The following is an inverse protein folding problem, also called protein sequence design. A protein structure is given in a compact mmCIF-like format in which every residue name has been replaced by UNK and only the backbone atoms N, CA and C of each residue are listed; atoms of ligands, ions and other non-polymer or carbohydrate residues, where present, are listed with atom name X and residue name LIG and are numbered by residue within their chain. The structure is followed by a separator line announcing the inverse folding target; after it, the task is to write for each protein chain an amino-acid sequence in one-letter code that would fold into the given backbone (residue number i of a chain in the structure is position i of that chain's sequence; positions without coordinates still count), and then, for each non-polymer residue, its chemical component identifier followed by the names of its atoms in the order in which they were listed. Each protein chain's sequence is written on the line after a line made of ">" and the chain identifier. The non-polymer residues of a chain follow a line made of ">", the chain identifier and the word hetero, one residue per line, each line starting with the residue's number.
data_IF_136057247695
#
_entry.id   IF_136057247695
#
_cell.length_a   1.000
_cell.length_b   1.000
_cell.length_c   1.000
_cell.angle_alpha   90.00
_cell.angle_beta   90.00
_cell.angle_gamma   90.00
#
_symmetry.space_group_name_H-M   'P 1'
#
loop_
_entity.id
_entity.type
_entity.pdbx_description
1 polymer ?
#
# COMPACT_ATOMS: atom_id res chain seq x y z
N UNK A 1 -32.12 15.04 -25.16
CA UNK A 1 -30.66 14.18 -24.73
C UNK A 1 -30.49 14.02 -23.63
N UNK A 2 -30.05 12.68 -22.97
CA UNK A 2 -30.12 12.40 -21.64
C UNK A 2 -28.79 12.72 -21.23
N UNK A 3 -29.12 13.90 -20.42
CA UNK A 3 -27.89 15.16 -19.98
C UNK A 3 -27.10 13.62 -18.93
N UNK A 4 -25.78 13.94 -19.91
CA UNK A 4 -24.63 13.07 -19.39
C UNK A 4 -24.38 13.65 -17.74
N UNK A 5 -24.40 12.15 -17.00
CA UNK A 5 -23.95 12.26 -16.09
C UNK A 5 -22.60 13.47 -15.81
N UNK A 6 -22.34 14.00 -14.49
CA UNK A 6 -20.92 14.70 -14.52
C UNK A 6 -19.90 13.59 -14.62
N UNK A 7 -18.26 13.59 -14.81
CA UNK A 7 -17.07 13.05 -14.60
C UNK A 7 -17.39 12.46 -13.22
N UNK A 8 -17.31 10.97 -12.91
CA UNK A 8 -17.16 10.26 -11.67
C UNK A 8 -15.23 10.12 -11.52
N UNK A 9 -15.36 10.57 -10.50
CA UNK A 9 -13.73 10.50 -9.85
C UNK A 9 -13.58 9.25 -8.60
N UNK A 10 -12.99 8.15 -8.95
CA UNK A 10 -12.75 7.36 -8.06
C UNK A 10 -10.85 7.32 -8.00
N UNK A 11 -10.86 7.50 -6.46
CA UNK A 11 -9.53 7.32 -5.98
C UNK A 11 -9.20 6.29 -5.31
N UNK A 12 -8.21 5.04 -5.85
CA UNK A 12 -7.81 4.11 -4.71
C UNK A 12 -6.15 4.40 -3.94
N UNK A 13 -6.75 4.40 -2.91
CA UNK A 13 -5.55 4.84 -2.39
C UNK A 13 -5.25 3.30 -1.23
N UNK A 14 -4.55 3.33 -0.63
CA UNK A 14 -3.67 2.90 0.65
C UNK A 14 -3.81 1.02 0.93
N UNK A 15 -3.33 0.82 1.53
CA UNK A 15 -2.18 0.92 1.65
C UNK A 15 -1.18 0.64 1.14
N UNK A 16 0.12 0.53 0.93
CA UNK A 16 1.09 -0.55 0.11
C UNK A 16 1.20 -2.26 0.27
N UNK A 17 1.00 -2.87 -0.05
CA UNK A 17 1.28 -4.91 0.05
C UNK A 17 -0.30 -5.08 0.36
N UNK A 18 -1.22 -4.06 -0.03
CA UNK A 18 -2.74 -4.80 -0.04
C UNK A 18 -3.38 -5.33 -0.90
N UNK A 19 -2.67 -5.65 -1.78
CA UNK A 19 -3.21 -6.49 -3.09
C UNK A 19 -2.81 -5.37 -4.40
N UNK A 20 -2.11 -4.04 -4.03
CA UNK A 20 -1.88 -3.30 -5.31
C UNK A 20 -1.78 -3.63 -6.47
N UNK A 21 -0.94 -5.05 -7.00
CA UNK A 21 -0.47 -5.37 -8.21
C UNK A 21 -1.94 -6.32 -8.79
N UNK A 22 -2.98 -6.80 -7.68
CA UNK A 22 -3.97 -7.33 -8.52
C UNK A 22 -5.30 -6.02 -8.84
N UNK A 23 -5.09 -4.99 -8.10
CA UNK A 23 -6.44 -4.01 -8.37
C UNK A 23 -5.13 -3.41 -9.66
N UNK A 24 -4.38 -2.75 -9.26
CA UNK A 24 -3.63 -1.94 -10.80
C UNK A 24 -3.33 -2.92 -11.98
N UNK A 25 -2.74 -3.67 -11.81
CA UNK A 25 -2.76 -4.51 -13.27
C UNK A 25 -3.55 -5.83 -13.62
N UNK A 26 -4.16 -6.15 -13.15
CA UNK A 26 -5.02 -7.52 -13.19
C UNK A 26 -6.57 -6.92 -13.32
N UNK A 27 -7.06 -5.66 -12.35
CA UNK A 27 -8.16 -5.03 -12.72
C UNK A 27 -8.68 -3.72 -13.27
N UNK A 28 -7.64 -2.89 -12.91
CA UNK A 28 -8.09 -1.16 -12.90
C UNK A 28 -7.26 -0.90 -15.43
N UNK A 29 -5.94 -2.12 -14.84
CA UNK A 29 -5.28 -1.81 -16.43
C UNK A 29 -6.28 -2.31 -17.74
N UNK A 30 -6.83 -3.39 -16.73
CA UNK A 30 -8.01 -3.80 -18.19
C UNK A 30 -9.47 -2.83 -18.36
N UNK A 31 -9.74 -2.15 -17.21
CA UNK A 31 -10.69 -1.41 -17.46
C UNK A 31 -10.73 0.08 -18.56
N UNK A 32 -8.95 0.26 -19.34
CA UNK A 32 -9.06 1.28 -19.92
C UNK A 32 -9.48 1.05 -21.15
N UNK A 33 -10.52 2.00 -21.12
CA UNK A 33 -11.41 1.88 -22.70
C UNK A 33 -12.11 3.50 -22.60
N UNK A 34 -13.14 3.68 -23.48
CA UNK A 34 -14.13 4.83 -23.46
C UNK A 34 -14.71 5.37 -22.49
N UNK A 35 -14.93 4.50 -21.72
CA UNK A 35 -15.81 4.95 -20.41
C UNK A 35 -15.09 5.15 -19.18
N UNK A 36 -13.59 4.61 -19.29
CA UNK A 36 -12.88 4.65 -18.22
C UNK A 36 -11.41 5.28 -18.47
N UNK A 37 -10.78 6.61 -17.53
CA UNK A 37 -9.79 6.95 -18.01
C UNK A 37 -8.73 6.30 -16.54
N UNK A 38 -8.24 5.88 -16.64
CA UNK A 38 -7.34 5.62 -15.66
C UNK A 38 -5.91 5.38 -15.60
N UNK A 39 -5.13 6.02 -14.41
CA UNK A 39 -4.09 6.50 -14.38
C UNK A 39 -3.67 6.98 -15.23
N UNK A 40 -4.30 8.93 -16.44
CA UNK A 40 -3.39 9.29 -17.24
C UNK A 40 -2.34 10.24 -16.70
N UNK A 41 -1.46 10.02 -17.48
CA UNK A 41 0.24 10.55 -17.57
C UNK A 41 -0.09 12.11 -16.99
N UNK A 42 -0.71 12.39 -18.00
CA UNK A 42 -1.07 13.85 -17.90
C UNK A 42 -1.34 14.52 -16.71
N UNK A 43 -2.01 13.68 -15.63
CA UNK A 43 -2.35 14.19 -14.74
C UNK A 43 -1.72 13.45 -13.52
N UNK A 44 -1.21 12.00 -13.58
CA UNK A 44 -0.61 11.12 -12.93
C UNK A 44 0.97 11.61 -12.58
N UNK A 45 1.55 12.72 -13.62
CA UNK A 45 3.10 12.65 -13.36
C UNK A 45 3.26 14.23 -12.39
N UNK A 46 2.32 15.38 -12.54
CA UNK A 46 2.42 16.31 -11.97
C UNK A 46 1.64 16.05 -10.23
N UNK A 47 0.53 15.36 -10.97
CA UNK A 47 0.12 14.67 -9.09
C UNK A 47 1.04 13.81 -8.37
N UNK A 48 2.10 12.89 -8.81
CA UNK A 48 3.36 12.56 -8.38
C UNK A 48 4.39 13.64 -7.27
N UNK A 49 4.54 14.54 -8.76
CA UNK A 49 5.77 15.88 -8.05
C UNK A 49 4.54 16.25 -6.86
N UNK A 50 3.88 16.66 -6.83
CA UNK A 50 2.89 17.31 -6.21
C UNK A 50 3.25 16.72 -4.54
N UNK A 51 2.56 14.98 -5.04
CA UNK A 51 2.50 14.32 -3.73
C UNK A 51 4.34 14.29 -3.15
N UNK A 52 5.20 14.21 -4.02
CA UNK A 52 6.51 14.53 -3.28
C UNK A 52 6.93 15.32 -3.01
N UNK A 53 6.22 17.22 -2.81
CA UNK A 53 6.82 18.20 -2.81
C UNK A 53 5.12 19.11 -2.95
N UNK A 54 4.80 19.21 -1.56
CA UNK A 54 2.91 19.66 -1.76
C UNK A 54 3.43 21.39 -1.81
N UNK A 55 4.47 21.96 -1.82
CA UNK A 55 4.64 23.05 -1.97
C UNK A 55 5.10 23.63 -3.48
N UNK A 56 5.52 22.56 -4.37
CA UNK A 56 5.24 22.67 -5.82
C UNK A 56 4.12 23.52 -6.24
N UNK A 57 4.26 24.55 -6.55
CA UNK A 57 3.21 25.18 -7.38
C UNK A 57 3.36 24.73 -8.47
N UNK A 58 3.74 24.81 -9.15
CA UNK A 58 3.91 24.16 -10.97
C UNK A 58 2.98 22.81 -10.70
N UNK A 59 3.88 21.97 -10.06
CA UNK A 59 2.67 20.85 -9.62
C UNK A 59 1.11 20.52 -9.80
N UNK A 60 1.14 21.38 -8.70
CA UNK A 60 -0.60 21.94 -8.02
C UNK A 60 -0.89 22.40 -9.26
N UNK A 61 -0.52 23.22 -9.96
CA UNK A 61 -1.66 23.93 -11.30
C UNK A 61 -1.74 22.96 -12.40
N UNK A 62 -0.43 21.85 -12.82
CA UNK A 62 -0.14 21.20 -13.54
C UNK A 62 -1.43 20.13 -12.85
N UNK A 63 -1.87 19.62 -12.18
CA UNK A 63 -2.82 18.64 -11.58
C UNK A 63 -4.31 19.50 -12.04
N UNK A 64 -4.61 20.87 -11.61
CA UNK A 64 -5.86 21.67 -11.75
C UNK A 64 -6.22 21.31 -13.27
N UNK A 65 -4.87 22.57 -14.03
CA UNK A 65 -5.24 22.23 -15.65
C UNK A 65 -6.04 20.49 -15.81
N UNK A 66 -5.05 19.49 -15.53
CA UNK A 66 -5.14 17.76 -16.38
C UNK A 66 -6.86 17.66 -15.62
N UNK A 67 -6.79 17.65 -14.19
CA UNK A 67 -8.17 17.71 -13.89
C UNK A 67 -9.25 18.56 -14.47
N UNK A 68 -9.13 19.89 -14.75
CA UNK A 68 -10.24 20.72 -15.47
C UNK A 68 -10.42 20.01 -16.68
N UNK A 69 -9.60 19.57 -17.34
CA UNK A 69 -9.59 18.85 -18.72
C UNK A 69 -10.29 17.45 -18.99
N UNK A 70 -10.08 16.48 -17.92
CA UNK A 70 -10.66 15.57 -17.87
C UNK A 70 -12.43 15.80 -16.93
N UNK A 71 -12.62 16.88 -16.23
CA UNK A 71 -13.87 17.36 -16.25
C UNK A 71 -14.80 17.81 -17.40
N UNK A 72 -14.13 18.21 -18.35
CA UNK A 72 -14.76 19.02 -19.30
C UNK A 72 -15.05 17.55 -20.64
N UNK A 73 -14.12 16.73 -20.40
CA UNK A 73 -14.00 15.68 -22.01
C UNK A 73 -15.20 14.56 -21.08
N UNK A 74 -15.33 14.51 -19.89
CA UNK A 74 -15.46 13.37 -18.86
C UNK A 74 -17.04 13.10 -18.58
N UNK A 75 -17.82 13.56 -19.44
CA UNK A 75 -19.20 13.07 -18.94
C UNK A 75 -20.08 12.08 -19.25
N UNK A 76 -20.35 11.20 -17.79
CA UNK A 76 -20.47 9.87 -18.79
C UNK A 76 -19.63 8.93 -18.55
N UNK A 77 -18.31 9.40 -17.95
CA UNK A 77 -17.39 8.30 -17.91
C UNK A 77 -16.48 8.46 -16.27
N UNK A 78 -16.03 7.60 -16.32
CA UNK A 78 -15.12 7.04 -14.96
C UNK A 78 -13.83 7.71 -14.93
N UNK A 79 -12.77 8.57 -13.97
CA UNK A 79 -11.50 9.09 -13.96
C UNK A 79 -11.25 7.88 -12.81
N UNK A 80 -10.36 6.99 -13.01
CA UNK A 80 -9.86 6.02 -11.72
C UNK A 80 -8.48 6.09 -11.43
N UNK A 81 -8.35 6.66 -10.69
CA UNK A 81 -6.97 6.92 -10.09
C UNK A 81 -6.38 5.35 -9.10
N UNK A 82 -5.11 5.15 -9.14
CA UNK A 82 -4.86 4.32 -8.09
C UNK A 82 -3.37 4.99 -7.56
N UNK A 83 -3.17 5.49 -6.72
CA UNK A 83 -2.33 5.76 -6.45
C UNK A 83 -1.97 5.28 -4.62
N UNK A 84 -1.40 4.29 -4.02
CA UNK A 84 -1.49 3.59 -3.14
C UNK A 84 -0.74 3.98 -1.70
N UNK A 85 -0.03 4.94 -2.63
CA UNK A 85 1.09 5.75 -1.46
C UNK A 85 0.39 7.24 -1.73
N UNK A 86 -0.96 7.62 -1.80
CA UNK A 86 -1.43 9.02 -1.12
C UNK A 86 -1.08 9.40 -0.16
N UNK A 87 -1.68 8.33 0.68
CA UNK A 87 -1.38 8.41 2.54
C UNK A 87 -0.11 8.69 2.89
N UNK A 88 0.87 8.56 2.52
CA UNK A 88 2.26 9.07 2.33
C UNK A 88 3.62 8.02 2.45
N UNK A 89 4.68 8.02 2.92
CA UNK A 89 5.51 7.34 3.12
C UNK A 89 5.36 5.54 4.56
N UNK A 90 5.40 4.72 2.93
CA UNK A 90 5.47 3.14 3.63
C UNK A 90 6.15 2.82 5.04
N UNK A 91 7.74 3.32 4.89
CA UNK A 91 8.45 2.96 6.14
C UNK A 91 8.43 4.02 6.97
N UNK A 92 8.03 5.00 6.79
CA UNK A 92 7.65 6.12 8.13
C UNK A 92 6.53 5.86 9.05
N UNK A 93 5.30 5.36 8.51
CA UNK A 93 3.72 4.91 8.78
C UNK A 93 3.17 5.95 8.47
N UNK A 94 3.03 6.41 7.63
CA UNK A 94 2.44 7.57 6.79
C UNK A 94 1.69 8.26 8.11
N UNK A 95 2.88 9.04 8.42
CA UNK A 95 2.59 9.89 9.29
C UNK A 95 2.04 11.64 8.93
N UNK A 96 2.30 11.60 7.55
CA UNK A 96 1.55 12.55 6.53
C UNK A 96 0.51 12.52 6.21
N UNK A 97 -0.91 11.43 6.40
CA UNK A 97 -2.03 10.65 5.83
C UNK A 97 -2.57 12.70 6.43
N UNK A 98 -2.78 12.65 7.34
CA UNK A 98 -4.00 14.09 7.36
C UNK A 98 -3.57 15.42 6.49
N UNK A 99 -2.75 15.59 6.18
CA UNK A 99 -2.19 16.78 5.31
C UNK A 99 -2.75 16.66 3.92
N UNK A 100 -1.88 14.91 3.26
CA UNK A 100 -2.32 14.25 2.20
C UNK A 100 -3.40 14.17 1.78
N UNK A 101 -4.40 13.88 2.21
CA UNK A 101 -5.70 13.48 2.54
C UNK A 101 -6.33 14.86 2.32
N UNK A 102 -6.51 15.73 3.11
CA UNK A 102 -6.69 17.16 2.84
C UNK A 102 -6.44 17.74 1.59
N UNK A 103 -4.98 17.56 0.86
CA UNK A 103 -4.05 17.74 -0.27
C UNK A 103 -5.40 17.15 -1.46
N UNK A 104 -6.05 16.01 -1.35
CA UNK A 104 -6.61 15.31 -2.14
C UNK A 104 -8.04 15.52 -2.39
N UNK A 105 -8.73 16.22 -1.32
CA UNK A 105 -10.03 16.88 -0.98
C UNK A 105 -10.34 17.98 -1.81
N UNK A 106 -8.92 18.55 -1.60
CA UNK A 106 -8.55 19.95 -2.21
C UNK A 106 -8.84 19.94 -3.26
N UNK A 107 -8.28 19.27 -3.99
CA UNK A 107 -8.45 18.59 -5.65
C UNK A 107 -9.86 18.42 -6.25
N UNK A 108 -10.00 17.55 -5.22
CA UNK A 108 -10.73 16.39 -5.99
C UNK A 108 -12.35 16.32 -5.18
N UNK A 109 -12.95 17.17 -4.83
CA UNK A 109 -14.18 17.52 -3.56
C UNK A 109 -14.80 16.30 -3.78
N UNK A 110 -15.11 15.88 -4.90
CA UNK A 110 -16.18 15.23 -4.90
C UNK A 110 -15.60 13.70 -5.73
N UNK A 111 -14.69 13.76 -5.31
CA UNK A 111 -14.15 11.70 -5.62
C UNK A 111 -14.54 10.93 -4.40
N UNK A 112 -15.15 9.46 -5.24
CA UNK A 112 -14.95 8.60 -4.07
C UNK A 112 -14.04 8.02 -4.03
N UNK A 113 -13.37 7.51 -2.47
CA UNK A 113 -12.27 6.73 -1.85
C UNK A 113 -12.32 5.83 -1.77
N UNK A 114 -11.63 4.65 -2.83
CA UNK A 114 -11.45 3.31 -2.73
C UNK A 114 -10.36 2.70 -1.57
N UNK A 115 -10.61 2.73 -0.29
CA UNK A 115 -9.08 2.57 0.60
C UNK A 115 -8.81 1.04 0.96
N UNK A 116 -7.85 0.56 0.28
CA UNK A 116 -8.01 -1.06 0.77
C UNK A 116 -7.25 -1.25 2.02
N UNK A 117 -7.18 -1.43 3.19
CA UNK A 117 -6.49 -1.92 4.30
C UNK A 117 -6.47 -3.43 4.49
N UNK A 118 -5.43 -3.35 5.48
CA UNK A 118 -4.87 -4.74 6.06
C UNK A 118 -4.37 -5.13 7.32
N UNK A 119 -4.41 -6.22 7.91
CA UNK A 119 -4.19 -6.35 9.13
C UNK A 119 -2.95 -5.85 9.46
N UNK A 120 -2.84 -5.02 10.42
CA UNK A 120 -1.00 -4.10 10.27
C UNK A 120 0.09 -5.08 10.74
N UNK A 121 -0.05 -6.46 11.83
CA UNK A 121 1.01 -6.88 11.92
C UNK A 121 1.47 -7.70 10.48
N UNK A 122 0.15 -8.21 9.73
CA UNK A 122 0.55 -9.03 8.41
C UNK A 122 0.93 -8.06 7.49
N UNK A 123 0.88 -6.51 7.49
CA UNK A 123 0.99 -5.55 6.67
C UNK A 123 2.50 -5.54 7.31
N UNK A 124 2.77 -5.18 8.29
CA UNK A 124 4.32 -4.99 8.60
C UNK A 124 5.52 -6.01 8.20
N UNK A 125 4.79 -7.38 8.76
CA UNK A 125 5.43 -8.65 7.94
C UNK A 125 5.52 -8.37 6.96
N UNK A 126 4.66 -8.07 5.88
CA UNK A 126 4.69 -8.08 4.21
C UNK A 126 5.60 -6.94 3.75
N UNK A 127 5.42 -5.54 4.49
CA UNK A 127 6.60 -4.44 4.62
C UNK A 127 8.25 -4.86 5.08
N UNK A 128 8.66 -5.49 6.05
CA UNK A 128 9.78 -6.37 6.66
C UNK A 128 10.07 -6.96 5.14
N UNK A 129 9.68 -7.93 4.81
CA UNK A 129 9.95 -8.69 3.68
C UNK A 129 10.48 -7.91 2.43
N UNK A 130 9.84 -6.67 2.26
CA UNK A 130 9.77 -6.13 0.78
C UNK A 130 11.03 -5.25 0.69
N UNK A 131 11.65 -4.74 2.99
CA UNK A 131 12.17 -4.02 2.82
C UNK A 131 13.62 -4.48 2.45
N UNK A 132 14.05 -6.13 2.96
CA UNK A 132 14.92 -7.31 2.33
C UNK A 132 14.84 -7.26 1.07
N UNK A 133 14.11 -7.23 -0.27
CA UNK A 133 14.22 -7.21 -1.24
C UNK A 133 14.90 -5.91 -1.63
N UNK A 134 15.05 -4.82 -1.47
CA UNK A 134 14.92 -3.25 -1.92
C UNK A 134 16.18 -2.93 -1.16
N UNK A 135 16.41 -3.85 0.56
CA UNK A 135 17.60 -2.77 1.62
C UNK A 135 18.45 -3.93 2.15
N UNK A 136 19.35 -3.61 2.88
CA UNK A 136 20.06 -4.12 3.94
C UNK A 136 19.27 -5.75 4.15
N UNK A 137 19.77 -6.96 4.43
CA UNK A 137 19.34 -7.61 5.34
C UNK A 137 19.54 -7.72 6.50
N UNK A 138 18.16 -7.99 7.17
CA UNK A 138 18.82 -8.23 8.72
C UNK A 138 17.53 -8.81 9.53
N UNK A 139 17.72 -8.73 10.74
CA UNK A 139 16.39 -9.43 11.60
C UNK A 139 15.09 -8.51 11.62
N UNK A 140 13.91 -9.37 11.62
CA UNK A 140 12.72 -8.38 12.06
C UNK A 140 12.77 -7.54 13.51
N UNK A 141 13.01 -8.19 14.34
CA UNK A 141 13.04 -7.51 15.52
C UNK A 141 14.27 -6.00 15.31
N UNK A 142 14.59 -5.92 14.57
CA UNK A 142 15.18 -4.66 13.97
C UNK A 142 14.45 -3.42 13.17
N UNK A 143 14.02 -4.50 12.06
CA UNK A 143 13.07 -3.76 11.42
C UNK A 143 11.56 -3.26 12.20
N UNK A 144 10.90 -3.41 13.07
CA UNK A 144 10.19 -3.49 14.18
C UNK A 144 10.60 -2.58 15.23
N UNK A 145 11.72 -2.46 15.37
CA UNK A 145 12.63 -2.21 16.97
C UNK A 145 12.30 -2.64 18.10
N UNK A 146 12.44 -4.00 17.68
CA UNK A 146 11.80 -4.72 18.92
C UNK A 146 13.04 -5.37 19.85
N UNK A 147 13.17 -4.89 21.46
CA UNK A 147 14.03 -5.32 22.14
C UNK A 147 13.58 -5.43 23.34
N UNK A 148 14.38 -6.65 24.15
CA UNK A 148 13.88 -7.26 25.31
C UNK A 148 12.52 -7.05 25.94
N UNK A 149 11.45 -7.78 24.86
CA UNK A 149 10.50 -7.74 25.01
C UNK A 149 9.24 -6.09 24.54
N UNK A 150 9.67 -5.56 23.92
CA UNK A 150 8.96 -4.81 24.20
C UNK A 150 9.25 -3.78 22.81
N UNK A 151 8.75 -3.51 22.10
CA UNK A 151 8.35 -2.59 20.74
C UNK A 151 8.82 -0.82 21.19
N UNK A 152 9.92 -0.60 20.50
CA UNK A 152 10.90 0.90 20.88
C UNK A 152 10.15 2.38 19.59
N UNK A 153 10.15 2.99 19.76
CA UNK A 153 9.79 4.05 18.61
C UNK A 153 10.90 4.36 17.36
N UNK A 154 10.45 4.63 16.35
CA UNK A 154 11.27 5.31 15.38
C UNK A 154 12.60 6.48 15.35
N UNK A 155 13.70 5.69 15.49
CA UNK A 155 14.40 6.92 15.80
C UNK A 155 15.06 7.84 14.78
N UNK A 156 15.86 7.03 14.20
CA UNK A 156 16.09 7.60 12.45
C UNK A 156 15.36 6.75 11.48
N UNK A 157 16.13 7.08 9.89
CA UNK A 157 15.42 6.35 9.20
C UNK A 157 16.09 5.09 9.16
N UNK A 158 17.08 4.85 9.30
CA UNK A 158 18.01 3.25 9.38
C UNK A 158 18.51 3.21 10.96
N UNK A 159 18.06 1.78 10.75
CA UNK A 159 18.54 1.11 12.20
C UNK A 159 20.08 -0.20 11.48
N UNK A 160 20.70 -0.41 11.89
CA UNK A 160 21.84 -1.57 11.48
C UNK A 160 21.87 -1.49 10.05
N UNK A 161 22.04 0.07 9.39
CA UNK A 161 21.72 0.11 7.74
C UNK A 161 20.60 -0.21 6.82
N UNK A 162 19.43 -1.09 7.82
CA UNK A 162 18.23 -1.20 7.92
C UNK A 162 16.56 -0.36 7.91
N UNK A 163 15.93 -0.41 6.80
CA UNK A 163 14.92 0.72 7.10
C UNK A 163 14.26 -0.11 8.73
N UNK A 164 13.19 0.62 9.46
CA UNK A 164 12.72 0.60 10.30
C UNK A 164 11.37 1.41 10.36
N UNK A 165 10.08 0.73 11.15
CA UNK A 165 9.58 1.62 11.46
C UNK A 165 8.67 1.16 12.72
N UNK A 166 7.97 2.29 13.13
CA UNK A 166 7.02 2.40 14.40
C UNK A 166 6.26 1.17 14.42
N UNK A 167 6.20 0.13 14.82
CA UNK A 167 5.55 -1.39 14.74
C UNK A 167 3.82 -0.82 15.23
N UNK A 168 3.96 0.25 16.76
CA UNK A 168 2.90 0.13 17.58
C UNK A 168 1.91 1.34 17.21
N UNK A 169 2.91 2.18 16.22
CA UNK A 169 1.95 3.56 15.68
C UNK A 169 0.93 3.28 14.49
N UNK A 170 0.78 2.01 13.80
CA UNK A 170 0.48 2.19 12.30
C UNK A 170 -1.02 2.45 11.81
N UNK A 171 -1.46 3.69 11.22
CA UNK A 171 -2.71 4.10 11.46
C UNK A 171 -3.42 3.82 9.68
N UNK A 172 -3.89 2.13 10.40
CA UNK A 172 -4.56 1.56 9.53
C UNK A 172 -6.25 2.25 9.58
N UNK A 173 -6.47 2.72 10.74
CA UNK A 173 -7.95 2.99 11.30
C UNK A 173 -8.43 4.67 10.80
N UNK A 174 -6.92 5.25 11.56
CA UNK A 174 -7.44 7.18 11.19
C UNK A 174 -7.34 6.78 9.80
N UNK A 175 -6.37 6.64 8.77
CA UNK A 175 -6.83 6.88 7.12
C UNK A 175 -7.97 6.64 7.17
N UNK A 176 -8.24 5.43 7.56
CA UNK A 176 -10.12 5.28 7.15
C UNK A 176 -11.04 6.64 7.79
N UNK A 177 -11.01 6.71 8.76
CA UNK A 177 -11.73 7.85 9.60
C UNK A 177 -11.37 9.10 8.97
N UNK A 178 -9.99 9.68 8.57
CA UNK A 178 -9.64 11.07 7.91
C UNK A 178 -10.48 10.57 6.19
N UNK A 179 -10.62 9.78 6.25
CA UNK A 179 -11.47 9.68 4.84
C UNK A 179 -12.76 9.86 4.85
N UNK A 180 -13.27 9.40 5.37
CA UNK A 180 -14.71 9.31 5.82
C UNK A 180 -15.02 11.01 6.59
N UNK A 181 -14.28 11.64 7.29
CA UNK A 181 -14.12 12.66 8.30
C UNK A 181 -14.02 13.95 6.19
N UNK A 182 -13.30 14.09 5.37
CA UNK A 182 -13.07 14.74 4.01
C UNK A 182 -14.06 14.40 3.04
N UNK A 183 -13.88 13.20 3.01
CA UNK A 183 -15.34 12.81 1.45
C UNK A 183 -16.63 12.77 1.97
N UNK A 184 -16.99 11.94 3.23
CA UNK A 184 -18.28 11.62 3.38
C UNK A 184 -18.35 9.75 3.76
N UNK A 185 -19.03 9.17 4.57
CA UNK A 185 -19.04 8.31 4.74
C UNK A 185 -19.75 7.45 3.57
N UNK A 186 -20.82 8.30 2.57
CA UNK A 186 -21.39 7.59 1.42
C UNK A 186 -20.51 7.87 0.30
N UNK A 187 -19.05 8.13 0.34
CA UNK A 187 -18.02 8.49 -0.95
C UNK A 187 -16.90 7.66 -0.56
N UNK A 188 -16.77 6.78 1.03
CA UNK A 188 -15.64 6.14 1.44
C UNK A 188 -16.22 4.46 1.17
N UNK A 189 -15.55 3.79 0.43
CA UNK A 189 -15.29 2.05 0.39
C UNK A 189 -14.59 2.03 0.75
N UNK A 190 -14.21 1.23 1.91
CA UNK A 190 -13.92 0.56 2.81
C UNK A 190 -13.42 -1.39 2.81
N UNK A 191 -12.21 -1.95 1.74
CA UNK A 191 -12.18 -3.15 1.61
C UNK A 191 -10.83 -3.84 2.75
N UNK A 192 -11.23 -4.29 3.01
CA UNK A 192 -10.16 -5.07 3.81
C UNK A 192 -9.17 -6.06 3.04
N UNK A 193 -7.84 -6.24 2.83
CA UNK A 193 -7.64 -7.50 2.40
C UNK A 193 -7.74 -8.86 2.44
N UNK A 194 -8.20 -9.56 3.37
CA UNK A 194 -8.44 -10.30 4.00
C UNK A 194 -9.92 -10.59 3.36
N UNK A 195 -11.08 -10.45 3.03
CA UNK A 195 -11.97 -9.92 2.30
C UNK A 195 -11.79 -9.91 0.64
N UNK A 196 -10.47 -9.39 0.37
CA UNK A 196 -10.08 -9.21 -1.16
C UNK A 196 -9.85 -10.85 -1.48
N UNK A 197 -9.13 -11.35 -0.56
CA UNK A 197 -9.13 -12.66 -1.03
C UNK A 197 -9.65 -13.65 -0.72
N UNK A 198 -10.89 -13.79 0.32
CA UNK A 198 -11.83 -14.61 -0.10
C UNK A 198 -13.30 -14.58 -0.68
N UNK A 199 -13.51 -13.17 -1.13
CA UNK A 199 -14.75 -12.75 -1.52
C UNK A 199 -14.35 -11.73 -3.36
N UNK A 200 -13.48 -12.57 -3.94
CA UNK A 200 -12.97 -11.83 -5.18
C UNK A 200 -14.75 -11.29 -6.05
N UNK A 201 -15.16 -12.24 -6.29
CA UNK A 201 -16.66 -12.16 -7.37
C UNK A 201 -17.22 -10.66 -6.43
N UNK A 202 -17.27 -10.59 -5.35
CA UNK A 202 -17.98 -9.56 -4.51
C UNK A 202 -17.45 -8.10 -4.72
N UNK A 203 -15.66 -8.32 -4.52
CA UNK A 203 -15.28 -7.19 -4.45
C UNK A 203 -14.96 -6.91 -5.81
N UNK A 204 -15.16 -7.71 -7.40
CA UNK A 204 -14.95 -7.41 -8.64
C UNK A 204 -16.30 -6.84 -8.61
N UNK A 205 -17.82 -6.86 -8.51
CA UNK A 205 -18.87 -6.61 -8.23
C UNK A 205 -19.09 -4.91 -7.62
N UNK A 206 -18.61 -5.01 -6.80
CA UNK A 206 -18.33 -3.78 -5.77
C UNK A 206 -17.71 -2.76 -6.71
N UNK A 207 -16.64 -3.22 -7.09
CA UNK A 207 -15.72 -2.22 -7.66
C UNK A 207 -16.63 -1.87 -9.66
N UNK A 208 -17.21 -2.80 -10.09
CA UNK A 208 -18.09 -2.13 -11.39
C UNK A 208 -19.46 -1.23 -11.08
N UNK A 209 -19.66 -1.50 -9.65
CA UNK A 209 -20.55 -0.61 -9.11
C UNK A 209 -19.67 0.97 -8.96
N UNK A 210 -18.99 0.97 -7.89
CA UNK A 210 -18.26 1.87 -7.99
C UNK A 210 -17.73 2.95 -8.62
N UNK A 211 -17.13 2.40 -9.80
CA UNK A 211 -16.41 2.76 -11.43
C UNK A 211 -17.94 3.07 -12.06
N UNK A 212 -19.40 2.87 -11.80
CA UNK A 212 -20.08 3.08 -12.75
C UNK A 212 -20.64 2.46 -14.32
N UNK A 213 -19.66 0.95 -14.31
CA UNK A 213 -19.75 -0.05 -15.38
C UNK A 213 -20.92 -0.72 -15.95
N UNK A 214 -21.54 -0.98 -16.68
CA UNK A 214 -22.78 -2.12 -16.86
C UNK A 214 -22.11 -3.01 -16.65
N UNK A 215 -20.92 -3.94 -17.08
CA UNK A 215 -20.27 -4.78 -16.55
C UNK A 215 -18.79 -5.12 -16.48
N UNK A 216 -18.03 -5.82 -16.35
CA UNK A 216 -16.70 -6.04 -16.42
C UNK A 216 -16.35 -6.51 -17.67
N UNK A 217 -15.05 -6.45 -18.13
CA UNK A 217 -14.67 -6.87 -19.34
C UNK A 217 -14.09 -8.59 -18.36
N UNK A 218 -14.02 -9.41 -19.69
CA UNK A 218 -13.42 -10.10 -19.17
C UNK A 218 -11.77 -10.17 -18.23
N UNK A 219 -11.91 -10.62 -17.21
CA UNK A 219 -10.58 -10.46 -16.61
C UNK A 219 -9.50 -11.39 -16.97
N UNK A 220 -8.28 -11.37 -17.63
CA UNK A 220 -7.46 -12.05 -17.57
C UNK A 220 -6.97 -13.03 -16.56
N UNK A 221 -6.74 -14.02 -16.34
CA UNK A 221 -6.18 -14.74 -14.43
C UNK A 221 -5.20 -14.40 -14.62
N UNK A 222 -4.97 -14.13 -13.09
CA UNK A 222 -3.92 -13.92 -12.57
C UNK A 222 -2.54 -14.82 -12.74
N UNK A 223 -1.45 -14.36 -13.49
CA UNK A 223 -0.71 -15.61 -14.33
C UNK A 223 0.28 -15.16 -13.18
N UNK A 224 0.85 -14.42 -12.52
CA UNK A 224 2.29 -14.16 -11.50
C UNK A 224 2.06 -14.30 -9.89
N UNK A 225 2.53 -15.45 -9.37
CA UNK A 225 2.96 -15.63 -8.34
C UNK A 225 4.11 -14.84 -7.88
N UNK A 226 3.87 -13.61 -6.85
CA UNK A 226 4.37 -13.00 -6.79
C UNK A 226 4.74 -12.67 -5.36
N UNK A 227 5.31 -14.37 -5.07
CA UNK A 227 6.27 -14.89 -3.58
C UNK A 227 7.05 -13.61 -2.94
N UNK A 228 6.91 -13.83 -1.70
CA UNK A 228 8.02 -12.89 -1.03
C UNK A 228 9.46 -14.10 -0.62
N UNK A 229 10.24 -13.63 -0.13
CA UNK A 229 11.05 -14.85 0.19
C UNK A 229 10.64 -15.47 1.58
N UNK A 230 10.75 -16.67 1.37
CA UNK A 230 10.51 -17.28 2.47
C UNK A 230 10.94 -16.98 3.68
N UNK A 231 10.70 -17.83 4.97
CA UNK A 231 11.29 -17.16 6.07
C UNK A 231 12.31 -17.95 6.15
N UNK A 232 12.76 -19.16 6.40
CA UNK A 232 13.95 -19.56 5.99
C UNK A 232 15.27 -19.68 4.90
N UNK A 233 14.71 -18.50 3.95
CA UNK A 233 15.76 -18.07 3.12
C UNK A 233 15.92 -16.81 3.46
N UNK A 234 14.74 -16.37 4.47
CA UNK A 234 15.59 -14.84 4.37
C UNK A 234 16.59 -15.16 6.36
N UNK A 235 16.28 -16.27 6.67
CA UNK A 235 17.39 -16.34 7.86
C UNK A 235 18.33 -17.05 7.03
N UNK A 236 18.48 -17.41 5.98
CA UNK A 236 20.07 -17.81 5.56
C UNK A 236 20.70 -16.90 4.59
N UNK A 237 20.24 -15.88 3.83
CA UNK A 237 20.68 -15.14 2.78
C UNK A 237 20.34 -13.77 3.05
N UNK A 238 19.47 -13.51 4.36
CA UNK A 238 19.12 -11.92 4.46
C UNK A 238 19.75 -11.56 6.03
N UNK A 239 20.06 -12.66 7.01
CA UNK A 239 20.96 -12.27 8.39
C UNK A 239 19.35 -11.74 8.83
N UNK A 240 18.27 -12.59 8.65
CA UNK A 240 17.47 -12.47 9.13
C UNK A 240 17.05 -13.75 10.74
N UNK A 241 18.40 -14.02 10.85
CA UNK A 241 18.21 -14.93 12.17
C UNK A 241 17.45 -14.02 13.62
N UNK A 242 17.86 -14.49 14.59
CA UNK A 242 17.78 -13.66 15.55
C UNK A 242 18.81 -12.08 16.20
N UNK A 243 17.69 -11.15 16.37
CA UNK A 243 18.56 -9.88 16.86
C UNK A 243 19.69 -10.10 17.74
N UNK A 244 21.03 -9.62 17.41
CA UNK A 244 22.38 -9.69 18.30
C UNK A 244 21.62 -8.94 19.32
N UNK A 245 22.50 -9.41 20.68
CA UNK A 245 22.00 -8.40 22.07
C UNK A 245 22.96 -7.33 21.93
N UNK A 246 23.31 -6.50 20.88
CA UNK A 246 24.08 -5.32 20.94
C UNK A 246 23.07 -4.39 21.11
N UNK A 247 24.08 -2.95 21.19
CA UNK A 247 23.31 -1.43 20.66
C UNK A 247 23.03 -1.60 19.27
N UNK A 248 22.17 -1.01 18.87
CA UNK A 248 22.04 -0.50 17.71
C UNK A 248 22.34 0.45 16.92
N UNK A 249 22.61 0.81 15.90
CA UNK A 249 23.36 1.77 15.16
C UNK A 249 22.29 3.00 14.65
N UNK A 250 22.04 3.89 14.92
CA UNK A 250 20.89 4.50 14.14
C UNK A 250 21.94 5.79 13.26
N UNK A 251 20.98 5.74 11.87
CA UNK A 251 21.44 6.68 10.75
C UNK A 251 20.28 7.46 10.23
N UNK A 252 20.26 8.49 9.69
CA UNK A 252 19.65 9.01 9.14
C UNK A 252 20.40 9.01 7.37
N UNK A 253 21.10 8.79 7.60
CA UNK A 253 22.58 8.74 5.95
C UNK A 253 22.49 7.12 5.97
N UNK A 254 22.01 7.12 4.81
CA UNK A 254 22.13 6.59 3.99
C UNK A 254 23.49 5.76 3.37
N UNK A 255 23.41 4.55 2.59
CA UNK A 255 24.70 4.09 1.98
C UNK A 255 25.11 4.80 1.30
N UNK A 256 26.73 5.58 0.72
CA UNK A 256 27.10 6.39 -0.01
C UNK A 256 26.77 5.57 -1.55
N UNK A 257 26.61 7.06 -2.21
CA UNK A 257 26.19 6.56 -3.73
C UNK A 257 26.94 5.93 -4.53
N UNK A 258 28.43 5.71 -4.31
CA UNK A 258 29.25 4.67 -5.20
C UNK A 258 28.90 3.23 -4.46
N UNK A 259 29.42 3.08 -3.66
CA UNK A 259 29.04 1.89 -3.09
C UNK A 259 27.63 1.14 -2.74
N UNK A 260 26.48 2.17 -2.76
CA UNK A 260 25.20 1.55 -3.35
C UNK A 260 25.55 1.16 -4.79
N UNK A 261 25.84 2.05 -5.58
CA UNK A 261 25.78 1.89 -7.12
C UNK A 261 26.26 0.31 -7.27
N UNK A 262 27.72 0.34 -6.89
CA UNK A 262 28.41 -0.35 -7.50
C UNK A 262 28.66 -2.14 -6.61
N UNK A 263 28.04 -1.90 -5.37
CA UNK A 263 28.27 -2.72 -4.69
C UNK A 263 27.12 -3.48 -4.19
N UNK A 264 26.60 -2.48 -3.34
CA UNK A 264 24.93 -3.31 -2.64
C UNK A 264 23.88 -3.68 -3.59
N UNK A 265 23.86 -2.65 -4.45
CA UNK A 265 22.40 -3.23 -5.90
C UNK A 265 22.96 -4.58 -6.27
N UNK A 266 24.11 -4.78 -7.22
CA UNK A 266 24.33 -6.01 -7.88
C UNK A 266 24.44 -7.03 -6.51
N UNK A 267 24.62 -6.90 -5.76
CA UNK A 267 24.77 -7.95 -5.02
C UNK A 267 23.31 -8.46 -4.42
N UNK A 268 22.31 -7.55 -3.96
CA UNK A 268 20.74 -7.42 -3.76
C UNK A 268 20.24 -8.43 -4.60
N UNK A 269 20.73 -8.07 -5.94
CA UNK A 269 19.74 -8.26 -7.33
C UNK A 269 20.12 -9.93 -7.53
N UNK A 270 21.25 -9.80 -7.19
CA UNK A 270 21.92 -11.69 -7.45
C UNK A 270 21.35 -12.77 -6.33
N UNK A 271 21.55 -11.57 -4.79
CA UNK A 271 20.13 -12.62 -3.86
C UNK A 271 19.29 -12.76 -4.26
N UNK A 272 18.72 -11.84 -3.99
CA UNK A 272 17.26 -11.91 -4.69
C UNK A 272 16.97 -12.67 -5.44
N UNK A 273 17.37 -12.55 -6.76
CA UNK A 273 17.38 -13.65 -7.84
C UNK A 273 17.49 -14.78 -7.57
N UNK A 274 18.73 -15.40 -6.85
CA UNK A 274 18.91 -16.59 -6.25
C UNK A 274 18.00 -17.03 -5.41
N UNK A 275 17.53 -16.42 -4.71
CA UNK A 275 16.26 -16.56 -3.43
C UNK A 275 14.84 -17.23 -4.67
N UNK A 276 14.63 -16.56 -5.50
CA UNK A 276 13.67 -16.44 -6.05
C UNK A 276 13.58 -17.57 -7.57
N UNK A 277 14.41 -17.91 -7.58
CA UNK A 277 14.44 -18.75 -9.31
C UNK A 277 15.24 -20.00 -8.72
N UNK A 278 15.78 -19.97 -7.87
CA UNK A 278 16.59 -21.39 -7.56
C UNK A 278 15.91 -21.92 -6.23
N UNK A 279 16.62 -21.30 -5.07
CA UNK A 279 15.85 -21.91 -3.58
C UNK A 279 14.59 -21.93 -3.40
N UNK A 280 13.71 -20.71 -3.32
CA UNK A 280 12.48 -20.81 -3.00
C UNK A 280 11.56 -21.68 -4.07
N UNK A 281 12.18 -21.86 -5.62
CA UNK A 281 11.38 -22.62 -6.24
C UNK A 281 11.57 -24.36 -6.02
N UNK A 282 12.65 -24.14 -5.42
CA UNK A 282 12.95 -26.01 -4.67
C UNK A 282 12.02 -26.13 -3.50
N UNK A 283 12.30 -25.42 -2.47
CA UNK A 283 11.71 -25.33 -1.23
C UNK A 283 10.92 -24.22 -0.28
N UNK A 284 9.90 -24.29 -0.34
CA UNK A 284 8.80 -22.82 -0.04
C UNK A 284 8.94 -23.26 1.53
N UNK A 285 9.59 -22.97 2.52
CA UNK A 285 9.54 -22.88 3.73
C UNK A 285 9.05 -21.63 4.35
N UNK A 286 7.72 -21.62 5.09
CA UNK A 286 7.20 -20.43 5.41
C UNK A 286 6.74 -19.98 6.75
N UNK A 287 6.99 -19.05 7.38
CA UNK A 287 6.62 -19.01 8.94
C UNK A 287 6.08 -17.99 9.32
N UNK A 288 5.56 -17.55 10.38
CA UNK A 288 5.00 -16.10 10.76
C UNK A 288 6.79 -15.35 11.41
N UNK A 289 7.68 -15.25 11.47
CA UNK A 289 8.86 -14.19 12.19
C UNK A 289 8.66 -13.62 13.24
N UNK A 290 7.57 -12.90 13.22
CA UNK A 290 7.33 -12.12 14.12
C UNK A 290 6.61 -13.30 15.56
N UNK A 291 6.45 -13.92 15.65
CA UNK A 291 6.48 -15.54 16.70
C UNK A 291 7.13 -15.26 17.65
N UNK A 292 8.48 -15.05 16.61
CA UNK A 292 9.92 -15.04 18.11
C UNK A 292 9.29 -13.87 18.59
N UNK A 293 9.76 -13.81 19.88
CA UNK A 293 10.03 -13.63 21.23
C UNK A 293 8.58 -12.63 21.34
N UNK A 294 7.64 -12.87 20.92
CA UNK A 294 5.57 -12.80 21.19
C UNK A 294 5.14 -11.82 20.29
N UNK A 295 6.15 -11.01 19.43
CA UNK A 295 5.79 -9.88 18.44
C UNK A 295 4.16 -9.83 18.78
N UNK A 296 3.99 -11.06 17.68
CA UNK A 296 2.71 -10.92 17.14
C UNK A 296 1.43 -10.87 17.86
N UNK A 297 1.76 -11.91 19.05
CA UNK A 297 0.86 -11.45 20.33
C UNK A 297 0.72 -9.98 20.69
N UNK A 298 1.80 -9.77 20.82
CA UNK A 298 1.79 -7.90 21.45
C UNK A 298 1.39 -7.26 20.38
N UNK A 299 1.47 -7.44 18.81
CA UNK A 299 0.52 -6.72 17.91
C UNK A 299 -0.94 -6.61 17.61
N UNK A 300 -1.15 -7.61 18.19
CA UNK A 300 -2.82 -8.68 17.84
C UNK A 300 -3.51 -7.63 19.03
N UNK A 301 -2.62 -7.32 20.38
CA UNK A 301 -3.65 -6.99 21.44
C UNK A 301 -3.51 -5.64 21.71
N UNK A 302 -2.86 -4.93 20.04
CA UNK A 302 -2.49 -3.48 20.15
C UNK A 302 -4.02 -3.34 19.18
N UNK A 303 -4.16 -4.05 17.74
CA UNK A 303 -4.59 -3.70 16.55
C UNK A 303 -5.97 -4.63 16.44
N UNK A 304 -5.99 -5.88 17.01
CA UNK A 304 -7.57 -6.29 16.82
C UNK A 304 -8.84 -5.87 17.06
N UNK A 305 -9.09 -5.27 18.33
CA UNK A 305 -10.05 -4.66 18.20
C UNK A 305 -10.46 -3.76 17.26
N UNK A 306 -9.59 -2.80 17.34
CA UNK A 306 -9.83 -1.64 15.87
C UNK A 306 -9.99 -2.30 14.87
N UNK A 307 -9.29 -3.24 14.35
CA UNK A 307 -9.36 -3.81 12.70
C UNK A 307 -10.32 -4.45 12.63
N UNK A 308 -11.05 -5.49 14.13
CA UNK A 308 -12.85 -6.04 13.44
C UNK A 308 -13.45 -4.68 13.33
N UNK A 309 -13.52 -3.71 14.06
CA UNK A 309 -14.44 -3.23 13.06
C UNK A 309 -14.57 -2.40 11.44
N UNK A 310 -13.03 -2.14 11.33
CA UNK A 310 -12.54 -2.26 9.96
C UNK A 310 -13.21 -3.19 8.84
N UNK A 311 -13.15 -4.33 9.59
CA UNK A 311 -13.54 -5.58 9.06
C UNK A 311 -15.32 -5.83 9.10
N UNK A 312 -15.88 -5.71 10.08
CA UNK A 312 -17.42 -5.36 10.23
C UNK A 312 -17.86 -4.48 8.84
N UNK A 313 -17.38 -3.23 8.97
CA UNK A 313 -17.28 -2.24 8.10
C UNK A 313 -17.15 -2.69 6.08
N UNK A 314 -15.98 -3.50 6.23
CA UNK A 314 -15.74 -3.82 4.76
C UNK A 314 -16.80 -4.88 4.43
N UNK A 315 -17.07 -5.91 5.69
CA UNK A 315 -18.12 -6.92 5.41
C UNK A 315 -19.34 -6.40 4.75
N UNK A 316 -19.68 -5.40 5.42
CA UNK A 316 -21.45 -4.84 4.77
C UNK A 316 -21.34 -4.08 4.31
N UNK A 317 -20.08 -3.24 3.70
CA UNK A 317 -19.90 -3.13 2.42
C UNK A 317 -20.26 -3.56 0.99
N UNK A 318 -19.56 -4.56 1.50
CA UNK A 318 -19.63 -5.77 0.03
C UNK A 318 -21.15 -6.33 0.29
N UNK A 319 -21.57 -6.55 1.56
CA UNK A 319 -22.56 -6.82 1.29
C UNK A 319 -23.84 -6.56 0.92
N UNK A 320 -23.90 -4.83 0.48
CA UNK A 320 -24.68 -3.49 0.23
C UNK A 320 -24.48 -3.77 -1.22
N UNK A 321 -22.99 -4.31 -1.54
CA UNK A 321 -23.48 -4.19 -3.03
C UNK A 321 -22.81 -5.90 -3.69
N UNK A 322 -23.62 -6.68 -2.88
CA UNK A 322 -23.89 -7.79 -3.65
C UNK A 322 -24.99 -8.14 -4.13
N UNK A 323 -26.20 -7.04 -4.33
CA UNK A 323 -27.58 -7.52 -5.47
C UNK A 323 -27.79 -6.61 -6.10
#
# INVERSE_FOLDING_TARGET
>A
MPESSPLRIVVHIGLHKTATRFFQNFVFAQLRGPKVFFNPPELMNPLHQLYRDPANDAGRAGVVEALTHFRQMGHGKCLLISKPDIPGEMYDGYPEHPEYLALLKELMPEAHILYVARYPADWLHSAYRQSLVKGAGGPIETFLNFREGVFGEKRAIYADGMRNIDARRFPVRSIYEHCVEFFGEDRVILMCFEHVRSNKERVLECLRKLIGLDALPHLEPDRVKNRSFSARAIERFCSGGAAPQRPVVFSDAGPGHVYWRYWLKPLRKLRANFIKHAYDNVSYDDWNLMQRGGMRALLDEVYEAEYEQLLRISQTTLDANSD
#
